data_IF_008454001719
#
_entry.id   IF_008454001719
#
_cell.length_a   1.000
_cell.length_b   1.000
_cell.length_c   1.000
_cell.angle_alpha   90.00
_cell.angle_beta   90.00
_cell.angle_gamma   90.00
#
_symmetry.space_group_name_H-M   'P 1'
#
loop_
_entity.id
_entity.type
_entity.pdbx_description
1 polymer ?
#
# COMPACT_ATOMS: atom_id res chain seq x y z
N UNK A 1 -9.77 0.07 16.24
CA UNK A 1 -10.81 -1.62 17.37
C UNK A 1 -11.46 -2.14 15.92
N UNK A 2 -11.22 -3.61 15.84
CA UNK A 2 -11.31 -4.68 14.75
C UNK A 2 -12.05 -5.89 15.65
N UNK A 3 -12.89 -6.62 14.81
CA UNK A 3 -13.36 -7.59 15.44
C UNK A 3 -13.37 -8.94 14.30
N UNK A 4 -12.68 -10.42 14.70
CA UNK A 4 -12.74 -11.21 14.23
C UNK A 4 -13.23 -12.52 14.68
N UNK A 5 -14.27 -13.11 13.83
CA UNK A 5 -14.55 -14.35 14.15
C UNK A 5 -13.60 -15.53 13.44
N UNK A 6 -13.81 -16.47 14.66
CA UNK A 6 -12.70 -17.66 14.72
C UNK A 6 -13.53 -18.55 14.84
N UNK A 7 -13.76 -19.54 13.16
CA UNK A 7 -14.34 -20.97 13.64
C UNK A 7 -13.23 -22.56 13.34
N UNK A 8 -13.97 -23.06 13.92
CA UNK A 8 -13.48 -24.43 13.65
C UNK A 8 -12.62 -24.98 15.34
N UNK A 9 -13.14 -24.12 16.20
CA UNK A 9 -12.64 -24.48 17.68
C UNK A 9 -13.17 -25.69 18.04
N UNK A 10 -12.15 -26.60 19.17
CA UNK A 10 -12.33 -27.62 19.67
C UNK A 10 -14.00 -27.39 20.64
N UNK A 11 -14.66 -28.23 21.35
CA UNK A 11 -15.56 -28.09 21.77
C UNK A 11 -14.93 -28.22 23.75
N UNK A 12 -13.99 -28.38 23.82
CA UNK A 12 -13.36 -27.96 24.88
C UNK A 12 -12.28 -26.94 24.99
N UNK A 13 -11.98 -26.07 24.17
CA UNK A 13 -11.21 -24.59 23.57
C UNK A 13 -12.18 -23.72 24.45
N UNK A 14 -11.57 -23.00 25.62
CA UNK A 14 -12.24 -22.31 26.17
C UNK A 14 -11.76 -20.75 25.86
N UNK A 15 -12.81 -19.38 26.12
CA UNK A 15 -12.63 -18.26 25.80
C UNK A 15 -10.55 -17.73 26.22
N UNK A 16 -10.45 -18.69 27.45
CA UNK A 16 -9.25 -18.05 28.03
C UNK A 16 -7.84 -18.61 27.42
N UNK A 17 -8.21 -19.85 26.75
CA UNK A 17 -6.87 -20.61 25.79
C UNK A 17 -6.92 -19.62 24.59
N UNK A 18 -8.06 -19.11 23.82
CA UNK A 18 -7.96 -18.54 22.29
C UNK A 18 -7.78 -16.77 22.93
N UNK A 19 -7.83 -16.30 24.23
CA UNK A 19 -7.56 -14.75 24.26
C UNK A 19 -6.31 -14.71 24.87
N UNK A 20 -5.57 -16.15 25.25
CA UNK A 20 -4.01 -16.10 25.27
C UNK A 20 -3.32 -16.13 24.11
N UNK A 21 -3.94 -17.12 23.28
CA UNK A 21 -3.76 -17.33 21.94
C UNK A 21 -3.87 -16.06 21.36
N UNK A 22 -4.38 -15.75 21.20
CA UNK A 22 -4.83 -14.09 19.88
C UNK A 22 -3.93 -12.93 20.70
N UNK A 23 -3.36 -12.66 21.83
CA UNK A 23 -3.08 -12.17 22.53
C UNK A 23 -0.94 -11.71 21.76
N UNK A 24 -0.67 -13.38 21.57
CA UNK A 24 0.37 -13.26 20.67
C UNK A 24 1.08 -12.36 19.61
N UNK A 25 -0.72 -11.71 18.83
CA UNK A 25 -0.94 -10.84 17.77
C UNK A 25 -1.45 -9.68 18.06
N UNK A 26 -1.49 -9.15 19.42
CA UNK A 26 -1.53 -7.98 20.05
C UNK A 26 -2.67 -8.01 20.95
N UNK A 27 -3.03 -6.36 21.96
CA UNK A 27 -3.28 -6.65 22.79
C UNK A 27 -5.35 -6.66 22.72
N UNK A 28 -5.52 -7.49 23.05
CA UNK A 28 -7.30 -8.13 23.52
C UNK A 28 -7.86 -6.72 24.29
N UNK A 29 -9.41 -6.90 23.48
CA UNK A 29 -10.08 -5.52 24.43
C UNK A 29 -10.99 -6.91 24.71
N UNK A 30 -11.51 -7.47 23.94
CA UNK A 30 -12.58 -8.57 24.32
C UNK A 30 -12.80 -9.38 23.71
N UNK A 31 -13.65 -10.92 24.38
CA UNK A 31 -13.12 -12.43 23.64
C UNK A 31 -13.85 -13.20 24.76
N UNK A 32 -15.19 -14.07 24.37
CA UNK A 32 -16.13 -14.61 24.53
C UNK A 32 -16.40 -15.75 23.25
N UNK A 33 -16.99 -16.75 23.76
CA UNK A 33 -17.35 -17.70 22.92
C UNK A 33 -18.97 -17.96 22.49
N UNK A 34 -19.48 -18.18 21.24
CA UNK A 34 -20.92 -17.93 21.46
C UNK A 34 -21.19 -19.07 20.04
N UNK A 35 -21.83 -20.31 20.17
CA UNK A 35 -21.87 -21.72 19.30
C UNK A 35 -20.96 -21.69 18.79
N UNK A 36 -19.64 -22.72 19.29
CA UNK A 36 -18.41 -23.21 18.30
C UNK A 36 -17.96 -22.24 18.14
N UNK A 37 -18.51 -20.41 17.71
CA UNK A 37 -17.15 -19.60 17.29
C UNK A 37 -16.81 -18.89 18.40
N UNK A 38 -15.65 -18.22 18.05
CA UNK A 38 -14.80 -17.28 19.39
C UNK A 38 -15.15 -15.70 18.42
N UNK A 39 -15.25 -15.10 19.37
CA UNK A 39 -15.14 -13.68 18.57
C UNK A 39 -14.56 -12.76 19.25
N UNK A 40 -13.27 -12.37 18.55
CA UNK A 40 -11.98 -11.55 19.61
C UNK A 40 -12.11 -10.26 19.00
N UNK A 41 -11.67 -9.27 19.44
CA UNK A 41 -11.71 -7.82 19.42
C UNK A 41 -10.56 -7.43 19.67
N UNK A 42 -9.50 -6.82 18.85
CA UNK A 42 -8.49 -6.45 18.96
C UNK A 42 -8.73 -4.83 19.31
N UNK A 43 -7.68 -4.50 20.14
CA UNK A 43 -7.49 -2.98 19.88
C UNK A 43 -7.01 -1.98 18.66
N UNK A 44 -6.28 -2.96 18.07
CA UNK A 44 -5.68 -2.22 16.92
C UNK A 44 -6.23 -3.24 15.28
N UNK A 45 -6.13 -2.49 14.18
CA UNK A 45 -6.76 -2.91 13.47
C UNK A 45 -5.80 -3.75 12.43
N UNK A 46 -4.28 -3.69 12.71
CA UNK A 46 -3.19 -3.76 11.69
C UNK A 46 -3.22 -5.38 12.83
N UNK A 47 -3.37 -5.26 13.83
CA UNK A 47 -2.90 -7.21 14.76
C UNK A 47 -4.16 -7.62 14.29
N UNK A 48 -5.43 -7.41 13.80
CA UNK A 48 -6.55 -8.25 13.39
C UNK A 48 -6.42 -8.88 12.03
N UNK A 49 -5.48 -7.73 10.80
CA UNK A 49 -5.41 -8.08 9.78
C UNK A 49 -4.29 -8.77 9.49
N UNK A 50 -3.11 -8.93 10.84
CA UNK A 50 -2.19 -10.07 10.68
C UNK A 50 -2.70 -10.91 11.44
N UNK A 51 -3.36 -11.13 12.03
CA UNK A 51 -3.75 -12.14 12.43
C UNK A 51 -4.69 -13.23 11.51
N UNK A 52 -6.01 -12.60 10.66
CA UNK A 52 -6.80 -12.88 9.32
C UNK A 52 -5.86 -13.08 8.80
N UNK A 53 -4.79 -12.85 8.13
CA UNK A 53 -3.18 -12.93 7.03
C UNK A 53 -2.92 -14.40 7.28
N UNK A 54 -2.52 -14.87 8.63
CA UNK A 54 -1.67 -15.75 8.91
C UNK A 54 -3.22 -17.03 9.39
N UNK A 55 -3.94 -17.34 8.84
CA UNK A 55 -5.13 -17.66 9.09
C UNK A 55 -4.23 -19.20 8.39
N UNK A 56 -4.03 -20.13 8.19
CA UNK A 56 -5.16 -21.10 8.91
C UNK A 56 -4.59 -21.30 10.59
N UNK A 57 -4.62 -20.89 11.70
CA UNK A 57 -4.43 -20.98 13.42
C UNK A 57 -4.24 -22.34 13.61
N UNK A 58 -3.81 -23.20 14.49
CA UNK A 58 -3.55 -24.33 15.44
C UNK A 58 -3.17 -24.14 16.90
N UNK A 59 -5.00 -23.27 17.58
CA UNK A 59 -5.12 -22.88 19.03
C UNK A 59 -4.99 -24.10 20.15
N UNK A 60 -5.59 -25.13 19.37
CA UNK A 60 -5.96 -26.37 20.23
C UNK A 60 -4.95 -27.41 19.82
N UNK A 61 -5.22 -28.64 20.05
CA UNK A 61 -4.50 -30.19 19.62
C UNK A 61 -5.40 -30.36 18.46
N UNK A 62 -6.54 -29.94 18.93
CA UNK A 62 -7.50 -31.62 17.62
C UNK A 62 -8.19 -30.65 16.24
N UNK A 63 -7.51 -29.33 16.03
CA UNK A 63 -8.14 -28.71 14.94
C UNK A 63 -7.09 -27.41 14.11
N UNK A 64 -7.25 -27.19 12.44
CA UNK A 64 -6.62 -25.91 12.06
C UNK A 64 -8.14 -25.29 12.49
N UNK A 65 -7.72 -23.74 12.98
CA UNK A 65 -9.25 -23.05 12.98
C UNK A 65 -9.16 -21.93 11.61
N UNK A 66 -10.14 -21.02 11.06
CA UNK A 66 -9.94 -19.79 10.40
C UNK A 66 -10.47 -18.99 11.05
N UNK A 67 -9.68 -17.60 10.70
CA UNK A 67 -10.29 -16.62 11.04
C UNK A 67 -10.89 -15.68 9.90
N UNK A 68 -11.91 -15.02 10.52
CA UNK A 68 -12.42 -13.96 9.17
C UNK A 68 -13.35 -12.49 10.01
N UNK A 69 -13.09 -11.90 9.52
CA UNK A 69 -13.83 -10.91 9.34
C UNK A 69 -15.02 -10.83 10.36
N UNK A 70 -15.60 -10.59 11.37
CA UNK A 70 -16.78 -9.99 11.77
C UNK A 70 -17.23 -9.10 11.00
N UNK A 71 -18.31 -9.46 9.60
CA UNK A 71 -18.53 -9.12 8.80
C UNK A 71 -19.55 -7.83 9.99
N UNK A 72 -19.19 -6.11 9.88
CA UNK A 72 -20.10 -5.20 10.22
C UNK A 72 -20.88 -4.81 9.62
N UNK A 73 -22.08 -6.37 9.46
CA UNK A 73 -23.59 -6.05 9.29
C UNK A 73 -23.84 -4.83 10.35
N UNK A 74 -24.29 -3.74 10.15
CA UNK A 74 -24.57 -2.58 10.94
C UNK A 74 -26.36 -3.20 11.33
N UNK A 75 -26.68 -4.04 11.58
CA UNK A 75 -27.71 -5.00 12.43
C UNK A 75 -27.70 -4.51 13.96
N UNK A 76 -28.63 -3.80 14.17
CA UNK A 76 -29.26 -3.42 15.71
C UNK A 76 -30.61 -4.28 14.83
N UNK A 77 -30.48 -5.58 16.17
CA UNK A 77 -31.27 -6.32 15.97
C UNK A 77 -31.61 -6.84 17.90
N UNK A 78 -32.36 -6.07 18.18
CA UNK A 78 -33.01 -6.43 19.53
C UNK A 78 -32.78 -7.83 19.47
N UNK A 79 -32.49 -7.94 21.42
CA UNK A 79 -32.11 -9.64 21.86
C UNK A 79 -33.70 -9.87 21.93
N UNK A 80 -34.37 -10.38 21.12
CA UNK A 80 -35.37 -11.50 21.19
C UNK A 80 -36.04 -12.02 20.18
N UNK A 81 -35.15 -12.93 19.28
CA UNK A 81 -36.17 -13.76 17.95
C UNK A 81 -35.44 -15.49 18.19
N UNK A 82 -35.86 -16.41 18.66
CA UNK A 82 -35.71 -17.69 18.19
C UNK A 82 -35.87 -17.50 16.26
N UNK A 83 -34.75 -18.02 15.85
CA UNK A 83 -34.72 -18.87 14.08
C UNK A 83 -36.32 -18.65 14.00
N UNK A 84 -37.20 -17.82 14.03
CA UNK A 84 -38.21 -17.70 13.00
C UNK A 84 -38.03 -18.21 11.63
N UNK A 85 -38.37 -18.91 11.13
CA UNK A 85 -38.02 -19.65 9.73
C UNK A 85 -39.42 -18.70 8.75
N UNK A 86 -38.65 -17.05 8.50
CA UNK A 86 -39.27 -16.16 8.28
C UNK A 86 -38.66 -16.72 6.42
N UNK A 87 -39.43 -17.32 5.58
CA UNK A 87 -40.02 -17.46 4.35
C UNK A 87 -39.27 -16.44 3.43
N UNK A 88 -38.24 -16.34 3.28
CA UNK A 88 -37.84 -16.15 1.20
C UNK A 88 -36.74 -17.58 1.60
N UNK A 89 -36.18 -18.62 1.53
CA UNK A 89 -35.10 -19.25 1.60
C UNK A 89 -34.76 -19.30 -0.05
N UNK A 90 -34.08 -18.03 -0.74
CA UNK A 90 -33.84 -18.16 -2.24
C UNK A 90 -32.57 -18.13 -2.08
N UNK A 91 -31.81 -18.48 -0.76
CA UNK A 91 -30.46 -19.03 -0.85
C UNK A 91 -30.34 -20.22 -1.09
N UNK A 92 -31.23 -21.15 -0.99
CA UNK A 92 -31.18 -22.25 -0.76
C UNK A 92 -31.92 -23.23 -1.59
N UNK A 93 -30.92 -24.47 -2.31
CA UNK A 93 -31.30 -25.33 -3.33
C UNK A 93 -31.47 -26.97 -2.65
N UNK A 94 -32.47 -27.63 -3.48
CA UNK A 94 -32.57 -28.97 -2.87
C UNK A 94 -31.84 -29.79 -4.24
N UNK A 95 -30.88 -30.75 -4.00
CA UNK A 95 -30.31 -31.57 -4.57
C UNK A 95 -30.53 -32.68 -4.90
N UNK A 96 -31.36 -33.78 -5.82
CA UNK A 96 -31.73 -34.91 -5.85
C UNK A 96 -30.61 -35.32 -6.86
N UNK A 97 -30.18 -36.82 -6.34
CA UNK A 97 -28.95 -37.61 -7.31
C UNK A 97 -28.31 -38.74 -6.36
N UNK A 98 -27.93 -39.39 -6.99
CA UNK A 98 -27.10 -41.23 -6.57
C UNK A 98 -26.32 -40.79 -5.42
N UNK A 99 -26.56 -41.57 -4.24
CA UNK A 99 -25.78 -41.29 -2.78
C UNK A 99 -24.13 -41.07 -2.98
N UNK A 100 -23.38 -41.58 -4.03
CA UNK A 100 -22.31 -41.80 -4.61
C UNK A 100 -21.92 -40.01 -4.52
N UNK A 101 -22.83 -39.42 -5.32
CA UNK A 101 -23.11 -38.15 -5.59
C UNK A 101 -23.06 -37.16 -4.70
N UNK A 102 -24.03 -37.90 -3.43
CA UNK A 102 -24.73 -36.59 -2.75
C UNK A 102 -23.23 -36.94 -1.38
N UNK A 103 -22.24 -37.04 -1.53
CA UNK A 103 -21.47 -36.69 -0.35
C UNK A 103 -20.81 -35.16 -0.53
N UNK A 104 -20.67 -34.66 0.91
CA UNK A 104 -20.47 -33.28 1.12
C UNK A 104 -19.90 -32.83 0.21
N UNK A 105 -18.43 -33.31 0.10
CA UNK A 105 -16.94 -32.87 -0.05
C UNK A 105 -17.20 -32.46 -1.34
N UNK A 106 -17.96 -33.17 -2.22
CA UNK A 106 -18.22 -33.17 -3.81
C UNK A 106 -18.88 -32.02 -4.10
N UNK A 107 -20.13 -32.08 -3.76
CA UNK A 107 -21.27 -31.21 -3.60
C UNK A 107 -20.73 -29.77 -3.41
N UNK A 108 -19.96 -29.82 -2.30
CA UNK A 108 -19.38 -28.22 -2.08
C UNK A 108 -18.28 -28.15 -3.01
N UNK A 109 -17.56 -28.68 -3.08
CA UNK A 109 -16.70 -28.56 -4.51
C UNK A 109 -16.98 -28.40 -5.81
N UNK A 110 -18.44 -28.97 -5.97
CA UNK A 110 -18.73 -28.74 -7.11
C UNK A 110 -19.61 -27.37 -7.56
N UNK A 111 -20.68 -27.22 -6.75
CA UNK A 111 -21.02 -25.88 -6.27
C UNK A 111 -20.18 -24.60 -5.98
N UNK A 112 -19.69 -24.97 -5.40
CA UNK A 112 -18.44 -23.79 -4.87
C UNK A 112 -18.20 -22.30 -5.87
N UNK A 113 -18.24 -23.42 -7.55
CA UNK A 113 -18.03 -22.92 -8.87
C UNK A 113 -18.91 -21.37 -8.98
N UNK A 114 -20.10 -21.50 -8.26
CA UNK A 114 -21.31 -20.63 -8.75
C UNK A 114 -21.17 -19.55 -7.75
N UNK A 115 -20.42 -19.86 -6.45
CA UNK A 115 -20.09 -18.83 -5.30
C UNK A 115 -20.25 -19.78 -3.85
N UNK A 116 -19.74 -19.19 -3.15
CA UNK A 116 -19.79 -18.83 -1.87
C UNK A 116 -20.58 -20.48 -0.96
N UNK A 117 -20.33 -21.87 -0.67
CA UNK A 117 -21.46 -22.79 -0.22
C UNK A 117 -21.52 -22.22 1.02
N UNK A 118 -22.07 -21.99 2.11
CA UNK A 118 -22.30 -21.40 3.24
C UNK A 118 -22.50 -22.86 4.26
N UNK A 119 -23.42 -23.45 3.68
CA UNK A 119 -23.55 -25.13 4.10
C UNK A 119 -24.39 -26.15 3.20
N UNK A 120 -23.36 -27.10 3.54
CA UNK A 120 -24.33 -28.44 2.70
C UNK A 120 -24.94 -29.23 3.82
N UNK A 121 -25.90 -29.71 3.56
CA UNK A 121 -26.58 -30.71 4.21
C UNK A 121 -27.00 -32.00 3.40
N UNK A 122 -26.15 -33.44 3.36
CA UNK A 122 -26.71 -34.12 2.86
C UNK A 122 -27.49 -35.20 3.77
N UNK A 123 -28.79 -35.27 3.10
CA UNK A 123 -29.88 -36.45 3.53
C UNK A 123 -29.51 -37.78 2.78
N UNK A 124 -28.80 -38.47 2.83
CA UNK A 124 -28.25 -39.99 1.92
C UNK A 124 -29.80 -40.73 2.25
N UNK A 125 -30.17 -40.65 3.60
CA UNK A 125 -32.11 -41.49 3.78
C UNK A 125 -32.89 -41.30 2.08
N UNK A 126 -32.87 -40.03 1.87
CA UNK A 126 -33.89 -39.33 1.39
C UNK A 126 -33.52 -39.14 -0.48
N UNK A 127 -31.91 -39.74 -0.44
CA UNK A 127 -31.47 -39.37 -1.67
C UNK A 127 -31.51 -37.91 -2.70
N UNK A 128 -31.35 -36.70 -1.46
CA UNK A 128 -31.28 -35.73 -1.33
C UNK A 128 -30.00 -34.90 -0.37
N UNK A 129 -29.86 -33.85 -1.41
CA UNK A 129 -28.90 -32.85 -0.07
C UNK A 129 -29.26 -31.08 -0.12
N UNK A 130 -29.33 -30.98 0.91
CA UNK A 130 -29.77 -29.10 0.64
C UNK A 130 -28.05 -28.33 0.86
N UNK A 131 -28.29 -27.81 -0.29
CA UNK A 131 -27.38 -26.45 -0.26
C UNK A 131 -27.40 -25.03 -0.31
N UNK A 132 -26.66 -24.33 0.63
CA UNK A 132 -26.96 -23.08 1.35
C UNK A 132 -25.97 -22.24 0.74
N UNK A 133 -26.41 -21.31 -0.12
CA UNK A 133 -25.02 -20.06 -0.37
C UNK A 133 -25.65 -18.81 0.41
N UNK A 134 -24.15 -17.77 0.21
CA UNK A 134 -24.32 -16.82 1.45
C UNK A 134 -25.28 -15.54 0.21
N UNK A 135 -25.23 -15.94 -1.13
CA UNK A 135 -25.82 -14.66 -1.55
C UNK A 135 -26.83 -15.44 -2.54
N UNK A 136 -27.91 -15.06 -3.05
CA UNK A 136 -29.30 -15.17 -3.81
C UNK A 136 -28.67 -15.58 -4.96
N UNK A 137 -27.82 -14.68 -5.86
CA UNK A 137 -27.15 -14.63 -7.05
C UNK A 137 -26.67 -16.09 -7.33
N UNK A 138 -25.64 -16.56 -6.38
CA UNK A 138 -25.39 -17.83 -6.55
C UNK A 138 -26.21 -19.64 -6.95
N UNK A 139 -27.53 -19.21 -6.03
CA UNK A 139 -28.59 -20.05 -6.59
C UNK A 139 -29.05 -19.43 -7.91
N UNK A 140 -29.29 -18.24 -8.51
CA UNK A 140 -29.88 -18.30 -9.67
C UNK A 140 -29.30 -18.48 -10.73
N UNK A 141 -27.68 -18.29 -10.53
CA UNK A 141 -26.88 -19.22 -11.15
C UNK A 141 -26.74 -20.55 -11.62
N UNK A 142 -26.93 -20.94 -10.28
CA UNK A 142 -27.42 -22.51 -10.35
C UNK A 142 -28.55 -23.12 -11.36
N UNK A 143 -29.53 -22.68 -10.91
CA UNK A 143 -31.03 -22.53 -11.46
C UNK A 143 -30.69 -22.59 -13.02
N UNK A 144 -30.34 -21.30 -13.02
CA UNK A 144 -30.81 -21.05 -14.56
C UNK A 144 -29.27 -21.77 -15.36
N UNK A 145 -28.81 -22.66 -14.90
CA UNK A 145 -27.90 -23.51 -16.04
C UNK A 145 -28.58 -25.24 -16.33
N UNK A 146 -29.12 -25.08 -17.71
CA UNK A 146 -30.06 -26.25 -17.59
C UNK A 146 -30.12 -28.05 -17.05
N UNK A 147 -28.30 -28.20 -16.69
CA UNK A 147 -28.05 -29.62 -16.51
C UNK A 147 -26.72 -29.45 -15.51
N UNK A 148 -26.52 -30.08 -14.63
CA UNK A 148 -25.41 -30.83 -13.44
C UNK A 148 -25.50 -31.68 -13.41
N UNK A 149 -23.67 -32.10 -14.04
CA UNK A 149 -23.25 -33.34 -14.06
C UNK A 149 -21.90 -33.40 -12.73
N UNK A 150 -22.80 -34.82 -11.77
CA UNK A 150 -21.29 -34.76 -10.81
C UNK A 150 -21.21 -36.42 -11.32
N UNK A 151 -19.87 -36.23 -11.35
CA UNK A 151 -18.81 -38.04 -11.03
C UNK A 151 -19.67 -38.96 -12.76
N UNK A 152 -20.13 -38.10 -14.08
CA UNK A 152 -21.08 -38.57 -15.15
C UNK A 152 -21.74 -38.71 -15.28
N UNK A 153 -22.93 -38.56 -13.99
CA UNK A 153 -24.09 -38.93 -13.64
C UNK A 153 -24.84 -37.58 -14.18
N UNK A 154 -26.16 -37.26 -13.99
CA UNK A 154 -27.31 -35.71 -13.99
C UNK A 154 -27.33 -35.63 -12.45
N UNK A 155 -27.40 -34.04 -11.56
CA UNK A 155 -28.15 -33.95 -10.67
C UNK A 155 -29.41 -33.01 -10.97
N UNK A 156 -30.46 -33.42 -9.98
CA UNK A 156 -31.88 -32.73 -10.29
C UNK A 156 -31.47 -31.53 -9.37
N UNK A 157 -32.09 -30.58 -10.11
CA UNK A 157 -31.72 -29.14 -8.86
C UNK A 157 -32.82 -29.01 -8.56
N UNK A 158 -33.30 -28.22 -7.94
CA UNK A 158 -35.02 -27.55 -7.29
C UNK A 158 -34.42 -26.39 -6.37
N UNK A 159 -35.63 -25.77 -6.47
CA UNK A 159 -35.69 -24.16 -5.57
C UNK A 159 -35.87 -25.05 -4.14
N UNK A 160 -35.79 -24.62 -3.11
CA UNK A 160 -35.45 -25.26 -1.86
C UNK A 160 -36.84 -24.56 -1.55
N UNK A 161 -38.23 -25.54 -1.35
CA UNK A 161 -39.78 -25.65 -1.01
C UNK A 161 -39.17 -26.36 0.99
N UNK A 162 -39.28 -25.29 1.67
CA UNK A 162 -40.10 -25.77 2.79
C UNK A 162 -41.06 -26.40 3.31
N UNK A 163 -40.64 -27.32 3.04
CA UNK A 163 -42.08 -28.63 3.12
C UNK A 163 -42.41 -28.66 4.65
N UNK A 164 -43.56 -27.45 4.67
CA UNK A 164 -43.69 -27.10 6.22
C UNK A 164 -44.46 -28.78 6.24
N UNK A 165 -43.95 -28.95 7.28
CA UNK A 165 -44.25 -30.66 8.12
C UNK A 165 -45.98 -30.53 8.07
N UNK A 166 -46.73 -30.60 7.25
CA UNK A 166 -47.97 -31.35 7.15
C UNK A 166 -48.32 -32.40 7.92
N UNK A 167 -48.51 -32.08 9.39
CA UNK A 167 -48.81 -33.74 10.34
C UNK A 167 -50.21 -34.07 9.05
N UNK A 168 -50.02 -35.07 8.80
CA UNK A 168 -51.17 -35.93 8.30
C UNK A 168 -51.93 -36.46 9.31
N UNK A 169 -52.90 -34.95 9.59
CA UNK A 169 -53.90 -35.60 10.65
C UNK A 169 -55.27 -36.15 9.48
N UNK A 170 -55.21 -37.23 9.34
CA UNK A 170 -56.56 -37.99 9.39
C UNK A 170 -57.47 -37.67 9.82
N UNK A 171 -58.39 -36.90 9.52
CA UNK A 171 -58.80 -36.79 10.20
C UNK A 171 -60.43 -35.32 10.05
N UNK A 172 -60.61 -36.41 8.42
CA UNK A 172 -61.65 -34.75 8.02
C UNK A 172 -63.52 -35.92 7.63
N UNK A 173 -63.90 -36.47 9.09
CA UNK A 173 -64.88 -37.10 8.74
C UNK A 173 -66.38 -35.79 8.63
N UNK A 174 -66.82 -36.24 6.88
CA UNK A 174 -68.30 -36.11 7.12
C UNK A 174 -68.90 -35.42 8.19
N UNK A 175 -69.09 -33.95 7.93
CA UNK A 175 -70.12 -33.22 8.74
C UNK A 175 -70.72 -32.55 7.81
N UNK A 176 -72.15 -33.03 7.02
CA UNK A 176 -72.83 -32.50 5.90
C UNK A 176 -73.83 -31.59 6.58
N UNK A 177 -73.05 -30.34 6.51
CA UNK A 177 -73.94 -29.31 7.01
C UNK A 177 -75.36 -29.29 6.09
N UNK A 178 -76.53 -29.05 7.10
CA UNK A 178 -77.95 -28.97 6.09
C UNK A 178 -77.63 -27.32 5.84
N UNK A 179 -78.07 -26.99 4.75
CA UNK A 179 -78.63 -25.64 4.11
C UNK A 179 -79.89 -25.60 5.01
N UNK A 180 -80.05 -24.60 5.43
CA UNK A 180 -81.28 -24.18 6.17
C UNK A 180 -81.70 -22.86 5.73
N UNK A 181 -82.88 -22.37 5.07
CA UNK A 181 -83.07 -21.01 4.23
C UNK A 181 -82.00 -19.76 4.80
N UNK A 182 -81.35 -18.74 3.87
CA UNK A 182 -80.55 -17.75 4.49
C UNK A 182 -81.44 -16.90 4.47
N UNK A 183 -82.23 -16.58 6.04
CA UNK A 183 -82.80 -15.15 6.40
C UNK A 183 -81.97 -13.98 6.02
N UNK A 184 -82.27 -12.72 5.65
CA UNK A 184 -81.36 -11.97 4.70
C UNK A 184 -80.54 -10.97 5.81
N UNK A 185 -80.66 -11.03 7.39
CA UNK A 185 -79.61 -11.20 8.08
C UNK A 185 -78.26 -11.49 7.72
N UNK A 186 -78.26 -13.01 7.54
CA UNK A 186 -76.75 -13.73 7.12
C UNK A 186 -76.37 -13.26 5.81
N UNK A 187 -76.57 -12.20 5.33
CA UNK A 187 -76.10 -11.51 4.01
C UNK A 187 -75.61 -10.11 4.36
N UNK A 188 -76.35 -9.48 5.04
CA UNK A 188 -75.54 -8.47 5.62
C UNK A 188 -74.66 -8.50 6.59
N UNK A 189 -74.28 -9.89 7.71
CA UNK A 189 -73.70 -10.19 8.19
C UNK A 189 -71.63 -10.24 6.76
N UNK A 190 -71.98 -11.08 6.44
CA UNK A 190 -71.36 -11.38 5.42
C UNK A 190 -70.81 -10.34 4.37
N UNK A 191 -71.48 -9.68 3.57
CA UNK A 191 -71.18 -8.40 3.60
C UNK A 191 -70.32 -7.50 4.16
N UNK A 192 -70.71 -6.98 5.70
CA UNK A 192 -70.00 -6.16 6.37
C UNK A 192 -68.23 -6.70 7.02
N UNK A 193 -68.30 -8.14 6.60
CA UNK A 193 -67.10 -8.56 7.07
C UNK A 193 -66.52 -8.74 5.95
N UNK A 194 -66.34 -9.09 4.37
CA UNK A 194 -65.76 -9.13 3.36
C UNK A 194 -65.58 -7.37 3.05
N UNK A 195 -66.27 -6.35 3.34
CA UNK A 195 -66.04 -4.59 3.03
C UNK A 195 -65.08 -4.69 4.30
N UNK A 196 -64.87 -4.90 5.11
CA UNK A 196 -63.83 -4.79 6.18
C UNK A 196 -62.56 -5.54 6.11
N UNK A 197 -62.62 -6.47 5.92
CA UNK A 197 -61.14 -7.42 5.07
C UNK A 197 -60.74 -7.07 4.10
N UNK A 198 -61.21 -6.42 3.14
CA UNK A 198 -60.94 -5.26 1.83
C UNK A 198 -60.19 -4.57 2.30
N UNK A 199 -61.09 -3.30 3.55
CA UNK A 199 -60.73 -2.38 3.75
C UNK A 199 -59.05 -2.87 4.71
N UNK A 200 -58.96 -3.53 5.68
CA UNK A 200 -57.89 -4.27 6.20
C UNK A 200 -56.70 -4.39 4.97
N UNK A 201 -57.07 -5.36 4.15
CA UNK A 201 -55.95 -5.37 3.04
C UNK A 201 -55.41 -4.07 2.11
N UNK A 202 -56.10 -3.16 1.86
CA UNK A 202 -56.18 -1.75 1.45
C UNK A 202 -55.08 -1.24 2.33
N UNK A 203 -54.84 -1.00 3.80
CA UNK A 203 -54.55 -0.20 4.48
C UNK A 203 -53.07 -0.64 4.67
N UNK A 204 -53.12 -2.26 4.48
CA UNK A 204 -51.64 -3.01 4.68
C UNK A 204 -51.11 -2.50 3.01
N UNK A 205 -51.56 -2.80 2.23
CA UNK A 205 -50.73 -2.60 0.97
C UNK A 205 -50.88 -0.90 0.81
N UNK A 206 -51.00 0.28 1.33
CA UNK A 206 -50.79 1.72 1.75
C UNK A 206 -49.55 1.41 2.77
N UNK A 207 -49.18 0.85 3.75
CA UNK A 207 -48.59 0.49 5.24
C UNK A 207 -46.85 0.13 3.77
N UNK A 208 -47.52 -0.71 3.59
CA UNK A 208 -46.36 -1.54 2.31
C UNK A 208 -45.74 -0.78 1.56
N UNK A 209 -46.50 0.21 1.02
CA UNK A 209 -45.82 1.11 0.09
C UNK A 209 -44.96 2.05 0.70
N UNK A 210 -45.87 3.01 1.84
CA UNK A 210 -44.94 3.27 2.62
C UNK A 210 -43.45 3.04 3.12
N UNK A 211 -43.60 1.50 3.70
CA UNK A 211 -42.27 1.08 3.62
C UNK A 211 -41.39 1.13 2.55
N UNK A 212 -41.86 0.49 2.00
CA UNK A 212 -40.69 0.37 0.40
C UNK A 212 -40.23 1.95 -0.30
N UNK A 213 -40.80 2.97 -0.56
CA UNK A 213 -40.56 4.60 -0.66
C UNK A 213 -39.74 5.03 0.49
N UNK A 214 -39.74 4.70 1.68
CA UNK A 214 -38.83 5.07 2.68
C UNK A 214 -37.53 4.46 2.55
N UNK A 215 -37.43 3.14 2.09
CA UNK A 215 -36.42 2.55 1.85
C UNK A 215 -35.49 2.75 0.63
N UNK A 216 -36.14 3.18 -0.31
CA UNK A 216 -36.01 3.24 -1.47
C UNK A 216 -34.62 4.88 -1.20
N UNK A 217 -35.64 5.86 -0.57
CA UNK A 217 -35.26 7.23 -0.09
C UNK A 217 -33.48 6.98 0.91
N UNK A 218 -33.69 5.90 1.73
CA UNK A 218 -32.53 5.97 2.68
C UNK A 218 -31.66 5.08 1.55
N UNK A 219 -31.96 4.05 0.60
CA UNK A 219 -31.07 3.47 -0.45
C UNK A 219 -30.39 5.23 -1.34
N UNK A 220 -30.97 5.75 -1.53
CA UNK A 220 -30.57 7.18 -2.68
C UNK A 220 -29.50 7.87 -1.31
N UNK A 221 -29.95 8.14 -0.20
CA UNK A 221 -29.42 8.44 0.56
C UNK A 221 -27.88 8.40 1.05
N UNK A 222 -27.65 6.58 1.42
CA UNK A 222 -26.55 6.40 1.29
C UNK A 222 -25.70 6.05 -0.22
N UNK A 223 -26.44 6.15 -1.21
CA UNK A 223 -25.86 6.30 -2.33
C UNK A 223 -24.85 7.39 -2.61
N UNK A 224 -25.70 8.40 -2.22
CA UNK A 224 -25.03 10.21 -2.47
C UNK A 224 -24.21 10.04 -1.23
N UNK A 225 -24.26 9.65 -0.18
CA UNK A 225 -23.14 9.67 0.95
C UNK A 225 -21.73 8.54 0.33
N UNK A 226 -21.94 7.82 0.13
CA UNK A 226 -20.79 6.89 -0.43
C UNK A 226 -20.37 7.58 -1.79
N UNK A 227 -21.07 8.64 -2.89
CA UNK A 227 -20.42 8.91 -3.69
C UNK A 227 -19.29 10.35 -3.03
N UNK A 228 -20.13 11.07 -2.52
CA UNK A 228 -19.17 12.10 -1.92
C UNK A 228 -18.14 11.81 -1.17
N UNK A 229 -18.07 10.54 -0.11
CA UNK A 229 -16.84 10.02 0.17
C UNK A 229 -15.91 9.35 -0.97
N UNK A 230 -16.46 9.14 -2.28
CA UNK A 230 -15.49 8.55 -3.35
C UNK A 230 -14.98 10.14 -4.08
N UNK A 231 -15.21 10.80 -4.35
CA UNK A 231 -15.27 11.93 -4.45
C UNK A 231 -14.31 12.82 -4.01
N UNK A 232 -14.31 12.75 -2.41
CA UNK A 232 -13.25 12.84 -1.17
C UNK A 232 -11.83 12.22 -1.56
N UNK A 233 -12.01 11.04 -1.51
CA UNK A 233 -10.79 10.78 -1.92
C UNK A 233 -10.27 10.79 -2.81
N UNK A 234 -11.01 10.70 -4.12
CA UNK A 234 -10.37 11.17 -5.38
C UNK A 234 -9.45 12.20 -5.36
N UNK A 235 -10.07 12.99 -4.48
CA UNK A 235 -9.47 14.84 -4.66
C UNK A 235 -8.19 14.76 -3.64
N UNK A 236 -8.46 13.55 -2.58
CA UNK A 236 -7.03 13.96 -1.52
C UNK A 236 -6.08 13.46 -2.45
N UNK A 237 -6.17 11.97 -3.17
CA UNK A 237 -5.08 11.57 -4.21
C UNK A 237 -4.58 12.14 -4.99
N UNK A 238 -5.56 12.97 -5.66
CA UNK A 238 -5.03 14.23 -6.80
C UNK A 238 -4.09 14.98 -5.92
N UNK A 239 -4.30 15.47 -4.77
CA UNK A 239 -3.76 16.47 -4.09
C UNK A 239 -2.14 15.86 -4.13
N UNK A 240 -2.12 14.45 -3.59
CA UNK A 240 -0.77 13.79 -3.08
C UNK A 240 -0.37 13.92 -4.38
N UNK A 241 -0.53 13.31 -5.18
CA UNK A 241 0.27 13.50 -6.63
C UNK A 241 0.43 14.68 -7.31
N UNK A 242 -0.32 15.55 -7.03
CA UNK A 242 0.44 17.22 -7.47
C UNK A 242 1.77 17.37 -6.41
N UNK A 243 1.33 17.40 -4.82
CA UNK A 243 2.58 17.43 -3.63
C UNK A 243 3.68 16.68 -4.63
N UNK A 244 3.95 15.36 -4.42
CA UNK A 244 4.94 14.52 -5.04
C UNK A 244 5.39 15.27 -6.50
N UNK A 245 4.91 15.67 -7.57
CA UNK A 245 5.31 16.40 -8.46
C UNK A 245 6.12 17.58 -8.40
N UNK A 246 5.30 18.60 -7.26
CA UNK A 246 6.43 19.90 -6.92
C UNK A 246 7.34 19.48 -6.38
N UNK A 247 7.75 18.37 -5.27
CA UNK A 247 8.71 17.84 -4.59
C UNK A 247 9.97 17.12 -5.83
N UNK A 248 9.52 16.41 -6.68
CA UNK A 248 10.13 16.16 -7.51
C UNK A 248 10.98 17.17 -8.57
N UNK A 249 10.24 18.23 -8.44
CA UNK A 249 10.36 19.24 -9.99
C UNK A 249 11.32 19.95 -9.11
N UNK A 250 11.55 20.40 -7.77
CA UNK A 250 12.29 21.02 -6.87
C UNK A 250 13.79 20.13 -6.87
N UNK A 251 13.54 18.76 -6.70
CA UNK A 251 14.61 18.11 -6.61
C UNK A 251 15.86 18.03 -8.23
N UNK A 252 14.83 18.38 -9.19
CA UNK A 252 15.35 18.27 -10.36
C UNK A 252 15.66 19.83 -10.54
N UNK A 253 15.48 20.58 -10.39
CA UNK A 253 16.23 21.63 -10.28
C UNK A 253 16.76 22.30 -9.45
N UNK A 254 17.37 21.70 -8.23
CA UNK A 254 18.72 20.98 -7.69
C UNK A 254 19.70 21.11 -8.13
N UNK A 255 19.27 20.09 -8.80
CA UNK A 255 20.39 18.30 -9.40
C UNK A 255 20.98 19.25 -10.71
N UNK A 256 19.75 19.98 -11.29
CA UNK A 256 20.44 20.66 -12.49
C UNK A 256 21.21 22.17 -12.36
N UNK A 257 21.72 22.63 -11.09
CA UNK A 257 21.64 23.70 -10.66
C UNK A 257 23.43 23.37 -9.99
N UNK A 258 23.24 21.85 -9.50
CA UNK A 258 24.52 21.25 -8.72
C UNK A 258 25.40 20.82 -10.38
N UNK A 259 24.77 20.54 -11.50
CA UNK A 259 25.64 20.19 -12.49
C UNK A 259 26.30 21.34 -13.34
N UNK A 260 25.41 22.39 -12.84
CA UNK A 260 26.49 23.77 -13.80
C UNK A 260 27.12 24.34 -12.86
N UNK A 261 27.00 24.29 -11.41
CA UNK A 261 28.36 24.70 -10.66
C UNK A 261 29.50 23.47 -10.95
N UNK A 262 29.06 21.95 -11.42
CA UNK A 262 29.99 21.41 -12.09
C UNK A 262 30.68 21.29 -13.10
N UNK A 263 30.29 22.05 -13.80
CA UNK A 263 30.65 22.72 -14.94
C UNK A 263 31.44 23.82 -15.20
N UNK A 264 30.72 24.25 -14.00
CA UNK A 264 31.80 25.92 -13.70
C UNK A 264 33.39 25.35 -12.95
N UNK A 265 33.24 24.64 -11.94
CA UNK A 265 34.34 23.94 -11.62
C UNK A 265 35.26 23.41 -12.49
N UNK A 266 34.70 22.28 -13.39
CA UNK A 266 35.61 21.95 -14.53
C UNK A 266 36.38 23.40 -15.47
N UNK A 267 35.71 23.73 -15.53
CA UNK A 267 36.27 25.53 -16.48
C UNK A 267 37.30 25.92 -15.25
N UNK A 268 37.33 26.26 -14.55
CA UNK A 268 38.28 26.41 -13.51
C UNK A 268 39.28 26.24 -13.77
N UNK A 269 39.10 24.92 -13.00
CA UNK A 269 40.36 23.90 -12.71
C UNK A 269 41.18 23.68 -14.24
N UNK A 270 40.51 23.78 -15.45
CA UNK A 270 41.29 23.70 -16.99
C UNK A 270 42.27 24.98 -16.86
N UNK A 271 41.31 26.16 -16.75
CA UNK A 271 41.87 27.44 -16.86
C UNK A 271 43.37 27.51 -15.46
N UNK A 272 43.10 26.67 -14.40
CA UNK A 272 44.44 26.62 -13.49
C UNK A 272 45.24 25.79 -13.87
N UNK A 273 45.21 24.64 -14.77
CA UNK A 273 46.10 23.54 -15.70
C UNK A 273 46.56 24.10 -16.86
N UNK A 274 46.08 25.31 -17.27
CA UNK A 274 46.56 26.11 -18.62
C UNK A 274 47.72 26.99 -18.17
N UNK A 275 47.25 27.56 -16.86
CA UNK A 275 48.08 28.87 -16.21
C UNK A 275 49.29 28.21 -15.60
N UNK A 276 49.09 26.86 -15.11
CA UNK A 276 50.23 26.43 -14.62
C UNK A 276 51.60 25.41 -15.32
N UNK A 277 50.93 25.41 -16.97
CA UNK A 277 51.66 25.27 -18.03
C UNK A 277 52.43 25.99 -18.20
N UNK A 278 51.73 27.56 -18.85
CA UNK A 278 52.26 28.11 -19.02
C UNK A 278 53.65 28.88 -18.06
N UNK A 279 53.32 28.97 -16.87
CA UNK A 279 54.03 29.56 -15.81
C UNK A 279 55.71 28.45 -15.88
N UNK A 280 55.23 26.59 -15.88
CA UNK A 280 56.30 25.97 -16.40
C UNK A 280 56.74 26.32 -17.52
N UNK A 281 56.62 26.67 -18.63
CA UNK A 281 57.03 26.69 -20.03
C UNK A 281 58.10 28.56 -19.67
N UNK A 282 57.58 29.49 -19.04
CA UNK A 282 58.11 30.64 -18.86
C UNK A 282 59.62 30.19 -17.49
N UNK A 283 59.05 29.72 -16.84
CA UNK A 283 60.29 29.25 -15.86
C UNK A 283 61.47 28.51 -16.76
N UNK A 284 60.89 27.29 -17.58
CA UNK A 284 62.42 26.81 -18.50
C UNK A 284 62.40 27.50 -19.21
N UNK A 285 61.78 28.97 -19.98
CA UNK A 285 62.65 29.96 -20.87
C UNK A 285 63.26 30.66 -20.11
N UNK A 286 63.12 31.02 -18.81
CA UNK A 286 63.66 31.53 -18.12
C UNK A 286 65.21 31.20 -17.71
N UNK A 287 65.13 29.71 -17.50
CA UNK A 287 66.14 29.03 -17.03
C UNK A 287 67.71 28.75 -18.48
N UNK A 288 66.65 28.78 -19.61
CA UNK A 288 67.61 28.90 -20.98
C UNK A 288 68.17 30.04 -21.08
N UNK A 289 67.44 31.57 -20.75
CA UNK A 289 67.87 32.42 -20.88
C UNK A 289 69.02 32.56 -19.85
N UNK A 290 69.38 32.60 -18.80
CA UNK A 290 70.29 32.89 -17.36
C UNK A 290 71.42 31.56 -17.77
N UNK A 291 71.38 29.99 -18.54
CA UNK A 291 72.11 29.83 -19.01
C UNK A 291 73.18 30.02 -20.09
N UNK A 292 72.31 30.66 -20.82
CA UNK A 292 73.03 31.72 -22.26
C UNK A 292 73.70 32.93 -21.67
N UNK A 293 73.26 33.66 -20.55
CA UNK A 293 73.91 34.75 -19.72
C UNK A 293 75.24 34.32 -19.29
N UNK A 294 75.08 32.89 -18.56
CA UNK A 294 76.61 32.69 -18.18
C UNK A 294 77.16 31.90 -19.03
N UNK A 295 76.79 31.55 -20.55
CA UNK A 295 77.92 31.21 -21.36
C UNK A 295 78.69 32.72 -21.60
N UNK A 296 77.84 33.22 -22.40
CA UNK A 296 78.72 34.81 -22.80
C UNK A 296 79.25 35.26 -21.86
N UNK A 297 79.01 35.11 -20.14
CA UNK A 297 80.08 35.34 -19.28
C UNK A 297 81.43 34.81 -19.06
N UNK A 298 81.13 33.97 -19.40
CA UNK A 298 82.17 32.65 -19.32
C UNK A 298 83.08 32.54 -20.41
N UNK A 299 82.77 33.00 -21.71
CA UNK A 299 83.47 33.54 -23.03
C UNK A 299 83.96 34.50 -22.72
N UNK A 300 83.73 35.71 -22.51
CA UNK A 300 84.16 37.00 -21.61
C UNK A 300 85.21 37.09 -20.71
N UNK A 301 85.40 36.06 -19.89
CA UNK A 301 86.67 35.85 -18.96
C UNK A 301 87.16 35.15 -19.20
N UNK A 302 87.15 34.12 -20.62
CA UNK A 302 88.17 33.32 -21.28
C UNK A 302 88.70 34.10 -22.58
N UNK A 303 88.66 34.97 -22.89
CA UNK A 303 88.93 36.12 -23.32
C UNK A 303 90.16 37.11 -22.54
N UNK A 304 89.47 37.50 -21.54
CA UNK A 304 90.02 38.39 -20.80
C UNK A 304 91.34 37.74 -19.93
N UNK A 305 91.19 36.18 -19.52
CA UNK A 305 92.29 35.69 -19.28
C UNK A 305 93.76 35.34 -20.30
N UNK A 306 92.85 35.33 -22.05
CA UNK A 306 93.99 34.83 -22.54
C UNK A 306 94.58 36.29 -23.15
N UNK A 307 93.67 38.07 -23.11
CA UNK A 307 94.28 38.96 -23.05
C UNK A 307 95.56 39.62 -21.80
N UNK A 308 94.90 39.01 -20.72
CA UNK A 308 96.17 38.96 -19.53
C UNK A 308 97.31 38.30 -19.97
N UNK A 309 97.13 37.02 -20.15
CA UNK A 309 98.29 36.62 -19.93
C UNK A 309 99.24 36.68 -21.73
N UNK A 310 98.62 37.34 -22.85
CA UNK A 310 99.01 38.05 -23.68
C UNK A 310 100.40 39.54 -22.86
N UNK A 311 99.24 40.34 -22.25
CA UNK A 311 99.86 41.06 -21.72
C UNK A 311 101.25 40.91 -20.67
N UNK A 312 101.01 39.66 -19.75
CA UNK A 312 102.34 39.12 -18.96
C UNK A 312 103.31 38.98 -19.60
N UNK A 313 103.46 38.27 -20.66
CA UNK A 313 104.18 37.94 -21.71
C UNK A 313 105.11 38.88 -22.44
N UNK A 314 104.04 40.14 -22.56
CA UNK A 314 104.81 41.46 -23.24
C UNK A 314 105.99 42.10 -22.16
N UNK A 315 105.18 41.89 -20.92
CA UNK A 315 106.12 42.34 -19.50
C UNK A 315 107.18 41.88 -19.07
N UNK A 316 107.26 40.69 -19.12
CA UNK A 316 108.53 40.05 -18.97
C UNK A 316 109.50 40.11 -20.01
N UNK A 317 109.22 40.73 -21.16
CA UNK A 317 109.77 41.02 -22.41
C UNK A 317 110.51 42.49 -22.27
N UNK A 318 110.17 43.21 -21.56
CA UNK A 318 110.56 44.98 -21.36
C UNK A 318 110.90 44.92 -19.59
N UNK A 319 112.52 44.43 -19.41
CA UNK A 319 112.78 45.03 -18.51
C UNK A 319 114.13 45.64 -18.97
N UNK A 320 113.93 46.80 -18.77
CA UNK A 320 114.59 48.06 -18.95
C UNK A 320 114.64 49.29 -17.67
N UNK A 321 115.80 49.31 -16.71
CA UNK A 321 115.18 50.26 -15.39
C UNK A 321 114.84 51.36 -15.89
N UNK A 322 114.00 51.76 -14.93
CA UNK A 322 113.27 53.17 -14.80
C UNK A 322 112.63 53.20 -13.30
N UNK A 323 113.27 53.74 -12.55
CA UNK A 323 112.80 55.07 -11.11
C UNK A 323 111.39 55.83 -10.86
N UNK A 324 111.20 55.97 -10.14
CA UNK A 324 109.95 57.02 -9.53
C UNK A 324 108.95 57.20 -9.23
N UNK A 325 108.34 56.96 -8.04
CA UNK A 325 107.91 57.26 -7.53
C UNK A 325 106.01 57.87 -7.54
N UNK A 326 105.69 58.58 -6.29
CA UNK A 326 103.92 58.40 -6.89
C UNK A 326 102.97 59.28 -6.50
N UNK A 327 101.71 58.68 -7.32
CA UNK A 327 100.37 59.64 -6.91
C UNK A 327 99.30 58.90 -6.92
N UNK A 328 98.61 59.56 -6.42
CA UNK A 328 97.16 58.86 -6.04
C UNK A 328 96.69 59.52 -6.34
N UNK A 329 95.11 58.84 -6.81
CA UNK A 329 93.96 60.06 -6.55
C UNK A 329 92.38 58.85 -6.37
N UNK A 330 92.14 59.32 -5.01
CA UNK A 330 90.62 59.93 -4.70
C UNK A 330 89.37 59.19 -5.68
N UNK A 331 88.92 58.11 -4.67
CA UNK A 331 87.22 58.33 -4.56
C UNK A 331 86.42 58.28 -5.74
N UNK A 332 85.18 57.28 -5.34
CA UNK A 332 84.27 57.94 -4.85
C UNK A 332 83.36 56.75 -3.88
N UNK A 333 82.73 56.25 -2.99
CA UNK A 333 81.92 55.68 -2.15
C UNK A 333 80.28 56.21 -2.70
N UNK A 334 79.69 55.43 -3.31
CA UNK A 334 78.70 56.02 -3.66
C UNK A 334 77.61 54.43 -3.01
N UNK A 335 76.96 55.38 -1.70
CA UNK A 335 75.78 54.63 -0.80
C UNK A 335 74.59 54.28 -1.90
N UNK A 336 74.19 53.26 -2.04
CA UNK A 336 72.94 52.52 -2.76
C UNK A 336 72.44 52.08 -1.39
N UNK A 337 71.29 52.86 -0.85
CA UNK A 337 70.38 52.59 0.20
C UNK A 337 69.25 50.88 -0.36
N UNK A 338 69.89 50.28 0.42
CA UNK A 338 68.77 49.17 0.07
C UNK A 338 67.64 49.33 0.99
N UNK A 339 66.21 49.58 0.22
CA UNK A 339 65.06 50.00 0.50
C UNK A 339 64.39 48.35 0.36
N UNK A 340 64.31 47.91 1.90
CA UNK A 340 63.83 46.86 2.02
C UNK A 340 61.84 47.06 2.18
N UNK A 341 61.31 46.80 0.80
CA UNK A 341 60.11 46.93 0.81
C UNK A 341 59.45 45.49 1.36
N UNK A 342 59.29 45.25 2.76
CA UNK A 342 58.56 44.51 2.92
C UNK A 342 57.07 44.13 2.20
N UNK A 343 56.60 43.12 1.72
CA UNK A 343 55.40 42.60 1.19
C UNK A 343 54.29 42.57 2.30
N UNK A 344 53.50 43.50 2.05
CA UNK A 344 52.39 43.81 3.23
C UNK A 344 51.30 42.68 2.51
N UNK A 345 51.32 41.60 3.33
CA UNK A 345 50.48 40.51 3.64
C UNK A 345 49.25 40.97 4.34
N UNK A 346 48.16 41.21 2.92
CA UNK A 346 46.80 41.49 2.72
C UNK A 346 46.36 40.21 2.96
N UNK A 347 45.82 39.46 4.28
CA UNK A 347 45.16 38.66 4.48
C UNK A 347 43.49 38.92 4.27
N UNK A 348 42.88 39.20 3.48
CA UNK A 348 41.58 39.33 3.20
C UNK A 348 40.89 38.70 4.42
N UNK A 349 40.10 38.88 5.30
CA UNK A 349 38.98 37.69 6.00
C UNK A 349 38.04 37.35 4.95
N UNK A 350 37.77 36.06 4.51
CA UNK A 350 36.50 35.71 4.02
C UNK A 350 36.13 35.15 4.62
N UNK A 351 35.37 35.48 5.55
CA UNK A 351 34.46 34.73 6.67
C UNK A 351 32.89 35.06 6.82
N UNK A 352 32.29 34.31 5.89
CA UNK A 352 30.98 33.45 6.17
C UNK A 352 30.01 34.81 6.40
N UNK A 353 28.91 34.73 5.30
CA UNK A 353 27.65 34.40 5.48
C UNK A 353 27.11 33.59 4.11
#
# INVERSE_FOLDING_TARGET
>A
MSTVVIDGLDSRTTSDTVKNFCQNFGKILNCYIKCNQCIVTFAEKHNAEEFIRTSPHRIDSNGSVTATWKVTLNRTFPLNQRPIINSTDNTRLTIRGTFEQLEEPNLVRYFSQYGHVRMCLPNPSQGSATITFDDRISCERVLKESRHFLNGRSLIIEPYTATTITTVDDNESNKRMKYSDPNESTLSILTSRFEHEKEQLLNEQIRLQSQFQERIQLFEFEKQQLNEYLLKQQHDFHHQVKHYQYLLQQSLDEITNKDKQIEQLKQENKDIDDLLRQSVHDNEQQQIHLKKREEVHNQTKRKYEELYKAYMKLKDNSTIQGDKDPIGPKTPIANTNLIINKPKSTIDDVRKK
#
